data_IF_884216521595
#
_entry.id   IF_884216521595
#
_cell.length_a   1.000
_cell.length_b   1.000
_cell.length_c   1.000
_cell.angle_alpha   90.00
_cell.angle_beta   90.00
_cell.angle_gamma   90.00
#
_symmetry.space_group_name_H-M   'P 1'
#
loop_
_entity.id
_entity.type
_entity.pdbx_description
1 polymer ?
#
# COMPACT_ATOMS: atom_id res chain seq x y z
N UNK A 1 11.17 26.20 -82.14
CA UNK A 1 12.08 26.70 -81.10
C UNK A 1 11.41 26.06 -79.89
N UNK A 2 11.72 25.01 -79.46
CA UNK A 2 10.50 24.67 -78.22
C UNK A 2 11.42 24.91 -77.10
N UNK A 3 11.12 26.13 -76.19
CA UNK A 3 11.07 26.26 -74.62
C UNK A 3 10.94 25.16 -74.04
N UNK A 4 11.48 24.61 -73.48
CA UNK A 4 12.01 23.33 -72.19
C UNK A 4 11.33 23.90 -70.48
N UNK A 5 9.70 24.10 -70.10
CA UNK A 5 9.99 24.50 -68.67
C UNK A 5 10.67 23.46 -67.44
N UNK A 6 11.28 24.14 -66.66
CA UNK A 6 11.69 23.05 -65.65
C UNK A 6 10.29 22.58 -64.36
N UNK A 7 10.46 21.54 -63.79
CA UNK A 7 10.02 20.60 -63.00
C UNK A 7 9.53 21.39 -61.66
N UNK A 8 8.38 21.61 -61.79
CA UNK A 8 7.91 21.70 -59.92
C UNK A 8 8.24 21.08 -59.12
N UNK A 9 8.61 21.34 -57.82
CA UNK A 9 9.27 20.38 -56.99
C UNK A 9 8.03 20.44 -55.69
N UNK A 10 7.59 19.46 -56.13
CA UNK A 10 6.14 19.03 -54.93
C UNK A 10 6.74 18.72 -53.54
N UNK A 11 6.64 19.83 -52.34
CA UNK A 11 7.01 19.90 -51.17
C UNK A 11 6.31 18.92 -50.64
N UNK A 12 7.01 18.01 -49.89
CA UNK A 12 6.18 16.84 -49.03
C UNK A 12 5.48 17.91 -47.52
N UNK A 13 4.32 18.00 -47.47
CA UNK A 13 3.71 18.39 -46.56
C UNK A 13 4.08 17.42 -45.47
N UNK A 14 4.65 17.53 -44.48
CA UNK A 14 5.00 16.76 -43.57
C UNK A 14 3.86 16.91 -42.39
N UNK A 15 2.73 16.44 -42.27
CA UNK A 15 1.69 16.50 -41.25
C UNK A 15 2.40 16.34 -39.69
N UNK A 16 2.30 17.88 -39.68
CA UNK A 16 2.68 18.03 -38.03
C UNK A 16 1.68 17.49 -36.91
N UNK A 17 0.15 17.32 -37.30
CA UNK A 17 -0.18 17.21 -36.17
C UNK A 17 -0.66 15.35 -36.04
N UNK A 18 -0.26 14.52 -37.00
CA UNK A 18 0.19 13.45 -36.73
C UNK A 18 1.00 12.67 -35.75
N UNK A 19 2.26 13.67 -35.53
CA UNK A 19 3.14 13.50 -35.22
C UNK A 19 2.65 13.81 -33.20
N UNK A 20 2.03 15.12 -32.86
CA UNK A 20 1.63 15.60 -31.74
C UNK A 20 0.80 14.40 -31.11
N UNK A 21 0.24 13.80 -31.62
CA UNK A 21 -1.29 12.87 -31.42
C UNK A 21 -0.31 11.80 -31.47
N UNK A 22 0.42 11.00 -31.82
CA UNK A 22 1.33 9.96 -31.69
C UNK A 22 2.08 10.08 -30.28
N UNK A 23 2.77 11.04 -29.58
CA UNK A 23 3.59 11.06 -28.76
C UNK A 23 2.44 11.18 -27.12
N UNK A 24 1.40 12.19 -27.51
CA UNK A 24 0.14 12.33 -26.62
C UNK A 24 -0.54 10.93 -26.10
N UNK A 25 -1.17 10.26 -27.35
CA UNK A 25 -1.18 8.42 -26.64
C UNK A 25 -0.50 7.66 -25.97
N UNK A 26 1.09 7.99 -26.34
CA UNK A 26 2.09 6.83 -25.79
C UNK A 26 2.05 7.62 -24.55
N UNK A 27 2.01 8.68 -23.71
CA UNK A 27 2.37 9.52 -22.72
C UNK A 27 0.88 8.98 -21.89
N UNK A 28 -0.20 9.09 -22.33
CA UNK A 28 -1.78 8.88 -21.48
C UNK A 28 -1.36 7.43 -21.47
N UNK A 29 -1.03 6.75 -22.43
CA UNK A 29 -1.03 5.03 -22.23
C UNK A 29 -0.02 4.92 -21.02
N UNK A 30 1.35 5.25 -20.59
CA UNK A 30 2.02 4.80 -20.09
C UNK A 30 1.62 5.17 -18.56
N UNK A 31 0.82 6.68 -18.21
CA UNK A 31 0.47 7.18 -17.12
C UNK A 31 -0.61 6.04 -16.52
N UNK A 32 -1.36 6.06 -17.27
CA UNK A 32 -2.79 5.17 -16.91
C UNK A 32 -2.14 3.38 -16.54
N UNK A 33 -1.06 2.81 -17.18
CA UNK A 33 0.24 1.94 -16.83
C UNK A 33 0.34 1.97 -15.65
N UNK A 34 1.10 2.83 -15.10
CA UNK A 34 1.77 3.12 -14.12
C UNK A 34 0.69 3.02 -12.99
N UNK A 35 -0.40 4.12 -13.01
CA UNK A 35 -1.50 3.51 -12.07
C UNK A 35 -2.77 2.46 -11.86
N UNK A 36 -2.18 1.54 -12.61
CA UNK A 36 -2.89 0.19 -12.80
C UNK A 36 -1.72 -1.09 -12.03
N UNK A 37 -0.59 -0.48 -11.66
CA UNK A 37 0.48 -1.17 -11.27
C UNK A 37 0.63 -1.13 -9.68
N UNK A 38 -0.14 -0.08 -9.19
CA UNK A 38 -0.18 0.28 -8.01
C UNK A 38 -1.06 -0.77 -6.88
N UNK A 39 -0.77 -1.59 -5.99
CA UNK A 39 -1.81 -2.10 -4.90
C UNK A 39 -2.32 -1.49 -4.45
N UNK A 40 -3.55 -1.73 -4.06
CA UNK A 40 -4.62 -0.90 -3.20
C UNK A 40 -3.59 -0.45 -1.76
N UNK A 41 -2.98 -1.24 -1.36
CA UNK A 41 -2.14 -0.83 0.23
C UNK A 41 -0.69 -0.28 -0.17
N UNK A 42 -0.51 -0.31 -1.31
CA UNK A 42 0.44 0.90 -1.60
C UNK A 42 -0.14 2.45 -2.05
N UNK A 43 -1.42 2.34 -2.26
CA UNK A 43 -1.79 3.39 -2.69
C UNK A 43 -1.93 4.81 -1.30
N UNK A 44 -2.44 3.51 0.03
CA UNK A 44 -2.74 3.95 1.04
C UNK A 44 -1.51 3.73 1.94
N UNK A 45 -0.50 3.76 1.59
CA UNK A 45 0.80 3.31 3.00
C UNK A 45 2.01 4.37 2.24
N UNK A 46 1.70 5.55 3.12
CA UNK A 46 3.13 6.67 2.46
C UNK A 46 4.11 5.87 3.67
N UNK A 47 5.38 6.12 2.72
CA UNK A 47 6.82 5.73 3.45
C UNK A 47 7.17 6.14 4.41
N UNK A 48 6.69 7.31 5.06
CA UNK A 48 6.80 7.88 6.25
C UNK A 48 5.61 7.07 7.60
N UNK A 49 4.95 5.98 7.10
CA UNK A 49 4.25 5.18 7.41
C UNK A 49 4.65 3.77 7.80
N UNK A 50 6.33 3.44 7.42
CA UNK A 50 6.63 2.05 7.75
C UNK A 50 7.79 2.77 8.69
N UNK A 51 8.03 1.80 9.97
CA UNK A 51 8.64 1.98 10.51
C UNK A 51 9.65 0.20 10.73
N UNK A 52 10.42 0.55 11.30
CA UNK A 52 11.29 -0.97 11.97
C UNK A 52 12.02 -1.17 12.86
N UNK A 53 12.53 -1.59 13.73
CA UNK A 53 13.18 -2.34 14.79
C UNK A 53 12.33 -1.26 16.05
N UNK A 54 10.99 -1.10 15.88
CA UNK A 54 9.80 -0.63 17.18
C UNK A 54 10.17 -1.41 18.47
N UNK A 55 10.54 -0.43 19.35
CA UNK A 55 10.86 -1.39 20.72
C UNK A 55 9.50 -1.48 20.98
N UNK A 56 8.93 -2.60 20.95
CA UNK A 56 7.38 -2.55 21.33
C UNK A 56 7.95 -4.61 21.91
N UNK A 57 7.13 -4.16 23.24
CA UNK A 57 7.06 -5.86 24.29
C UNK A 57 5.63 -6.25 24.16
N UNK A 58 4.64 -5.54 24.08
CA UNK A 58 3.58 -6.12 23.95
C UNK A 58 2.09 -5.19 22.80
N UNK A 59 1.12 -5.93 22.30
CA UNK A 59 0.25 -5.89 21.68
C UNK A 59 -0.43 -4.15 22.53
N UNK A 60 -0.34 -3.84 23.52
CA UNK A 60 -0.32 -2.21 24.03
C UNK A 60 0.10 -1.64 23.36
N UNK A 61 1.47 -2.21 23.60
CA UNK A 61 2.79 -1.28 22.69
C UNK A 61 2.71 -0.43 21.71
N UNK A 62 2.37 -1.46 21.05
CA UNK A 62 3.10 -1.68 19.44
C UNK A 62 1.78 -0.66 18.91
N UNK A 63 0.29 -0.72 19.50
CA UNK A 63 -1.08 0.00 19.34
C UNK A 63 -0.80 1.56 19.85
N UNK A 64 -0.02 1.94 20.89
CA UNK A 64 0.47 3.04 21.25
C UNK A 64 1.51 3.42 20.25
N UNK A 65 2.38 3.17 19.52
CA UNK A 65 3.05 3.43 18.68
C UNK A 65 2.62 3.60 16.97
N UNK A 66 1.67 3.05 16.76
CA UNK A 66 0.56 3.22 15.89
C UNK A 66 -0.16 4.17 16.06
N UNK A 67 -0.77 4.40 17.07
CA UNK A 67 -1.75 5.93 17.53
C UNK A 67 -1.01 6.71 17.31
N UNK A 68 0.32 7.13 17.96
CA UNK A 68 1.59 8.47 17.88
C UNK A 68 1.46 8.42 16.25
N UNK A 69 1.89 7.27 15.55
CA UNK A 69 2.17 7.47 14.09
C UNK A 69 1.79 8.21 13.35
N UNK A 70 -0.08 7.87 13.42
CA UNK A 70 -1.17 8.75 13.03
C UNK A 70 -1.70 9.88 13.42
N UNK A 71 -1.35 10.43 14.82
CA UNK A 71 -1.61 11.72 15.69
C UNK A 71 -0.51 12.49 14.71
N UNK A 72 0.77 12.28 14.52
CA UNK A 72 2.10 13.07 14.57
C UNK A 72 1.96 13.35 12.85
N UNK A 73 1.55 12.09 12.19
CA UNK A 73 1.45 12.24 10.41
C UNK A 73 0.11 12.21 9.64
N UNK A 74 -0.46 12.59 10.54
CA UNK A 74 -2.21 12.15 9.98
C UNK A 74 -3.27 13.35 10.93
N UNK A 75 -2.74 13.85 12.00
CA UNK A 75 -3.61 14.58 13.62
C UNK A 75 -4.78 13.87 13.77
N UNK A 76 -4.99 12.57 13.84
CA UNK A 76 -5.49 11.71 14.29
C UNK A 76 -5.02 11.39 15.60
N UNK A 77 -5.90 11.97 16.87
CA UNK A 77 -5.65 11.72 18.19
C UNK A 77 -5.37 10.44 18.67
N UNK A 78 -4.29 9.75 19.26
CA UNK A 78 -3.85 9.08 19.81
C UNK A 78 -4.78 8.15 20.29
N UNK A 79 -5.26 8.44 21.23
CA UNK A 79 -6.40 7.55 21.68
C UNK A 79 -7.67 7.02 21.19
N UNK A 80 -8.11 7.99 19.83
CA UNK A 80 -8.89 7.66 18.97
C UNK A 80 -8.73 6.29 18.33
N UNK A 81 -7.29 6.14 17.95
CA UNK A 81 -6.61 5.05 16.98
C UNK A 81 -6.37 3.84 17.92
N UNK A 82 -6.40 3.68 19.13
CA UNK A 82 -5.71 3.08 20.10
C UNK A 82 -7.39 2.47 20.44
N UNK A 83 -8.04 3.52 20.83
CA UNK A 83 -9.29 2.63 21.38
C UNK A 83 -10.18 1.98 20.49
N UNK A 84 -9.82 2.60 19.08
CA UNK A 84 -10.97 1.40 17.95
C UNK A 84 -9.91 0.72 17.57
N UNK A 85 -8.54 0.72 17.48
CA UNK A 85 -7.65 -1.08 17.39
C UNK A 85 -8.17 -1.85 18.43
N UNK A 86 -8.16 -1.14 19.30
CA UNK A 86 -8.71 -2.28 21.11
C UNK A 86 -9.75 -3.13 20.37
N UNK A 87 -10.62 -1.86 20.54
CA UNK A 87 -12.27 -1.99 20.18
C UNK A 87 -12.34 -3.38 19.57
N UNK A 88 -11.99 -3.25 18.35
CA UNK A 88 -11.81 -4.57 17.03
C UNK A 88 -11.24 -5.69 17.81
N UNK A 89 -9.88 -5.51 17.81
CA UNK A 89 -9.22 -6.91 19.06
C UNK A 89 -9.95 -7.62 19.75
N UNK A 90 -10.61 -7.24 20.59
CA UNK A 90 -11.29 -7.30 21.75
C UNK A 90 -12.28 -8.55 20.95
N UNK A 91 -12.79 -8.36 19.58
CA UNK A 91 -14.10 -8.83 19.15
C UNK A 91 -13.34 -10.42 18.35
N UNK A 92 -11.81 -10.34 18.69
CA UNK A 92 -11.18 -11.80 18.03
C UNK A 92 -9.57 -11.11 17.92
N UNK A 93 -8.54 -12.09 17.76
CA UNK A 93 -7.50 -11.41 17.28
C UNK A 93 -6.97 -11.24 15.30
N UNK A 94 -6.62 -9.70 16.00
CA UNK A 94 -6.10 -9.42 14.12
C UNK A 94 -4.79 -10.88 13.71
N UNK A 95 -4.16 -11.37 14.70
CA UNK A 95 -2.96 -12.06 14.31
C UNK A 95 -3.26 -13.43 13.22
N UNK A 96 -2.72 -13.43 12.15
CA UNK A 96 -3.22 -13.74 11.01
C UNK A 96 -1.87 -15.23 10.78
N UNK A 97 -1.48 -15.56 12.00
CA UNK A 97 -0.38 -16.41 12.10
C UNK A 97 0.74 -16.10 11.50
N UNK A 98 1.88 -17.51 11.32
CA UNK A 98 3.41 -16.43 10.90
C UNK A 98 3.56 -15.75 11.17
N UNK A 99 3.82 -15.33 12.23
CA UNK A 99 4.53 -13.96 12.83
C UNK A 99 3.91 -12.46 12.33
N UNK A 100 2.82 -12.76 11.69
CA UNK A 100 2.36 -11.26 11.29
C UNK A 100 0.40 -11.46 11.55
N UNK A 101 0.24 -9.73 11.67
CA UNK A 101 -1.11 -9.69 11.90
C UNK A 101 -1.37 -8.41 11.22
N UNK A 102 -2.89 -8.15 11.46
CA UNK A 102 -3.57 -7.24 10.48
C UNK A 102 -4.30 -6.15 11.26
N UNK A 103 -3.79 -5.23 12.41
CA UNK A 103 -4.63 -4.73 12.92
C UNK A 103 -6.06 -3.17 12.58
N UNK A 104 -6.68 -3.27 12.69
CA UNK A 104 -7.54 -2.83 11.94
C UNK A 104 -8.46 -1.91 12.58
N UNK A 105 -9.05 -0.77 12.48
CA UNK A 105 -10.38 0.21 12.78
C UNK A 105 -11.18 1.08 12.28
N UNK A 106 -12.19 1.11 12.64
CA UNK A 106 -13.01 2.22 11.99
C UNK A 106 -12.45 3.94 12.54
N UNK A 107 -12.75 4.80 11.78
CA UNK A 107 -12.33 6.08 12.70
C UNK A 107 -13.49 7.36 11.92
N UNK A 108 -14.43 7.34 12.94
CA UNK A 108 -14.99 8.59 12.50
C UNK A 108 -14.45 10.08 11.81
N UNK A 109 -14.66 10.35 11.12
CA UNK A 109 -14.32 12.14 10.19
C UNK A 109 -13.20 11.32 9.45
N UNK A 110 -12.55 10.32 9.50
CA UNK A 110 -11.36 9.88 8.41
C UNK A 110 -12.46 9.96 6.94
N UNK A 111 -11.58 10.58 6.06
CA UNK A 111 -12.50 10.34 4.57
C UNK A 111 -11.96 9.45 3.71
N UNK A 112 -10.64 8.71 3.74
CA UNK A 112 -9.83 8.37 2.70
C UNK A 112 -8.86 7.10 3.52
N UNK A 113 -8.98 6.07 3.70
CA UNK A 113 -8.16 4.91 4.24
C UNK A 113 -6.87 4.91 4.47
N UNK A 114 -6.52 4.92 5.28
CA UNK A 114 -4.64 4.83 5.55
C UNK A 114 -4.04 3.55 6.17
N UNK A 115 -2.94 3.10 5.63
CA UNK A 115 -1.99 2.09 6.45
C UNK A 115 -0.79 2.77 6.85
N UNK A 116 -0.40 1.59 7.74
CA UNK A 116 1.03 1.90 8.66
C UNK A 116 1.23 0.58 8.70
N UNK A 117 2.70 0.39 8.56
CA UNK A 117 3.74 -0.95 8.91
C UNK A 117 4.60 -0.88 10.09
N UNK A 118 4.57 -1.68 11.05
CA UNK A 118 5.32 -1.61 12.23
C UNK A 118 5.66 -2.97 12.18
N UNK A 119 7.59 -2.89 12.10
CA UNK A 119 7.73 -4.30 12.48
C UNK A 119 8.47 -3.59 13.45
N UNK A 120 8.47 -4.64 14.49
CA UNK A 120 9.30 -5.05 16.36
C UNK A 120 10.31 -5.22 15.81
N UNK A 121 11.08 -5.23 17.21
CA UNK A 121 12.76 -5.39 16.98
C UNK A 121 12.22 -6.96 17.55
N UNK A 122 11.60 -7.13 18.87
CA UNK A 122 11.46 -8.79 19.05
C UNK A 122 10.36 -8.43 19.09
N UNK A 123 9.91 -10.38 18.32
CA UNK A 123 8.23 -10.67 18.70
C UNK A 123 7.20 -10.42 19.71
N UNK A 124 6.45 -10.29 19.52
CA UNK A 124 4.76 -9.83 20.85
C UNK A 124 4.41 -11.43 20.78
N UNK A 125 3.88 -11.22 21.85
CA UNK A 125 2.61 -12.45 22.28
C UNK A 125 1.05 -11.69 21.15
N UNK A 126 0.37 -12.20 20.55
CA UNK A 126 -0.65 -11.47 19.58
C UNK A 126 -1.79 -12.45 19.84
N UNK A 127 -2.22 -13.18 20.17
CA UNK A 127 -2.97 -14.46 20.36
C UNK A 127 -3.20 -15.01 18.72
N UNK A 128 -2.48 -14.99 17.85
CA UNK A 128 -2.40 -15.62 16.97
C UNK A 128 -2.48 -17.09 16.59
N UNK A 129 -3.53 -17.38 16.11
CA UNK A 129 -4.23 -19.11 15.72
C UNK A 129 -3.32 -19.86 15.62
N UNK A 130 -1.81 -19.45 15.63
CA UNK A 130 -0.77 -20.92 15.37
C UNK A 130 0.16 -20.78 16.66
N UNK A 131 -0.75 -19.15 17.78
CA UNK A 131 0.14 -19.35 19.11
C UNK A 131 1.52 -18.66 18.73
N UNK A 132 2.08 -19.02 17.33
CA UNK A 132 3.59 -17.66 17.05
C UNK A 132 3.62 -15.93 17.36
N UNK A 133 4.28 -15.88 17.99
CA UNK A 133 4.74 -14.49 18.05
C UNK A 133 4.66 -13.60 16.87
N UNK A 134 4.16 -12.62 16.92
CA UNK A 134 3.97 -11.64 16.30
C UNK A 134 5.34 -10.46 15.96
N UNK A 135 5.75 -10.38 15.17
CA UNK A 135 6.54 -9.47 14.76
C UNK A 135 6.79 -8.81 13.56
N UNK A 136 5.62 -8.76 12.29
CA UNK A 136 5.25 -7.83 11.29
C UNK A 136 3.71 -7.56 11.48
N UNK A 137 3.25 -5.74 11.65
CA UNK A 137 2.18 -5.60 11.96
C UNK A 137 2.14 -4.61 10.66
N UNK A 138 0.37 -4.90 10.09
CA UNK A 138 0.12 -3.62 9.20
C UNK A 138 -1.33 -3.04 9.33
N UNK A 139 -0.94 -2.06 9.59
CA UNK A 139 -2.42 -1.05 11.16
C UNK A 139 -3.17 -0.69 9.38
N UNK A 140 -4.53 -0.96 9.83
CA UNK A 140 -5.50 -0.07 8.36
C UNK A 140 -6.28 0.51 9.50
N UNK A 141 -6.70 1.94 9.42
CA UNK A 141 -8.10 3.11 9.79
C UNK A 141 -8.49 2.94 8.40
N UNK A 142 -9.70 3.09 8.54
CA UNK A 142 -10.81 3.06 7.30
C UNK A 142 -11.70 3.94 7.93
N UNK A 143 -12.38 4.50 7.06
CA UNK A 143 -13.79 5.43 7.27
C UNK A 143 -14.64 4.40 7.83
N UNK A 144 -15.57 5.48 9.05
CA UNK A 144 -16.70 4.86 9.69
C UNK A 144 -17.95 4.21 8.52
N UNK A 145 -17.73 5.11 7.50
CA UNK A 145 -19.29 4.28 6.57
C UNK A 145 -18.14 3.85 5.46
N UNK A 146 -16.84 2.98 5.46
CA UNK A 146 -16.47 2.16 4.77
C UNK A 146 -17.04 0.81 4.52
N UNK A 147 -17.62 0.35 3.88
CA UNK A 147 -17.85 -1.14 3.62
C UNK A 147 -17.28 -2.02 2.96
N UNK A 148 -18.12 -2.15 1.16
CA UNK A 148 -17.49 -2.76 0.60
C UNK A 148 -15.85 -2.69 0.37
N UNK A 149 -14.81 -1.35 0.43
CA UNK A 149 -13.51 -1.43 -0.26
C UNK A 149 -12.74 -1.67 1.23
N UNK A 150 -12.94 -1.55 2.32
CA UNK A 150 -12.27 -1.86 3.29
C UNK A 150 -12.35 -3.40 3.31
N UNK A 151 -13.17 -4.42 3.03
CA UNK A 151 -12.89 -5.34 2.77
C UNK A 151 -12.07 -5.84 1.89
N UNK A 152 -12.23 -5.06 0.34
CA UNK A 152 -11.36 -5.55 -0.72
C UNK A 152 -9.38 -5.05 -0.25
N UNK A 153 -9.35 -4.32 0.69
CA UNK A 153 -7.95 -3.78 0.72
C UNK A 153 -7.61 -4.82 2.33
N UNK A 154 -8.34 -5.28 2.64
CA UNK A 154 -8.05 -6.68 3.34
C UNK A 154 -7.67 -7.62 3.06
N UNK A 155 -8.73 -8.22 2.33
CA UNK A 155 -8.55 -9.28 1.69
C UNK A 155 -7.09 -8.80 0.62
N UNK A 156 -6.98 -7.93 -0.07
CA UNK A 156 -5.49 -7.93 -0.68
C UNK A 156 -3.89 -8.15 0.24
N UNK A 157 -4.07 -7.25 1.81
CA UNK A 157 -3.47 -7.45 2.56
C UNK A 157 -3.20 -9.09 3.13
N UNK A 158 -4.31 -9.25 3.43
CA UNK A 158 -4.28 -11.11 3.79
C UNK A 158 -3.77 -11.85 2.28
N UNK A 159 -3.98 -11.47 0.92
CA UNK A 159 -3.24 -12.16 0.13
C UNK A 159 -1.86 -11.88 -0.01
N UNK A 160 -1.34 -10.70 0.39
CA UNK A 160 0.33 -10.05 0.49
C UNK A 160 1.26 -10.99 1.59
N UNK A 161 0.21 -11.31 2.75
CA UNK A 161 1.04 -11.50 3.84
C UNK A 161 0.61 -13.28 3.54
N UNK A 162 -0.14 -13.68 2.30
CA UNK A 162 -0.14 -15.41 2.14
C UNK A 162 1.47 -16.00 1.15
N UNK A 163 1.89 -14.71 0.35
CA UNK A 163 2.79 -15.29 -0.13
C UNK A 163 4.17 -15.09 0.96
N UNK A 164 4.50 -16.07 1.49
CA UNK A 164 5.79 -16.99 2.13
C UNK A 164 6.64 -16.09 1.46
N UNK A 165 7.28 -15.98 0.63
CA UNK A 165 8.14 -15.29 0.01
C UNK A 165 8.68 -14.01 0.24
N UNK A 166 7.40 -13.19 -0.20
CA UNK A 166 7.49 -11.86 0.37
C UNK A 166 7.56 -11.52 1.64
N UNK A 167 6.75 -12.33 2.78
CA UNK A 167 6.47 -12.20 4.27
C UNK A 167 7.51 -12.45 4.87
N UNK A 168 8.20 -13.97 3.78
CA UNK A 168 10.01 -13.59 4.81
C UNK A 168 10.93 -12.53 4.45
N UNK A 169 10.96 -11.64 3.34
CA UNK A 169 11.41 -11.01 2.57
C UNK A 169 11.42 -9.82 3.93
N UNK A 170 9.94 -8.95 4.32
CA UNK A 170 9.42 -7.72 4.93
C UNK A 170 9.97 -8.33 6.28
N UNK A 171 10.24 -9.61 7.17
CA UNK A 171 10.32 -9.64 8.32
C UNK A 171 11.75 -9.59 8.31
N UNK A 172 12.58 -9.45 7.75
CA UNK A 172 13.94 -9.61 7.30
C UNK A 172 14.50 -8.13 6.96
N UNK A 173 13.59 -6.96 6.26
CA UNK A 173 13.74 -6.03 5.43
C UNK A 173 15.32 -5.37 6.09
N UNK A 174 16.12 -4.43 5.84
CA UNK A 174 17.04 -4.05 6.08
C UNK A 174 16.77 -2.83 6.97
N UNK A 175 15.62 -1.60 6.33
CA UNK A 175 15.06 -0.35 6.46
C UNK A 175 13.76 -0.43 6.24
N UNK A 176 12.96 0.86 6.66
CA UNK A 176 11.76 1.07 6.17
C UNK A 176 11.44 1.42 4.65
N UNK A 177 12.45 1.55 4.03
CA UNK A 177 12.50 2.38 2.17
C UNK A 177 12.71 0.96 2.26
N UNK A 178 13.42 0.12 2.09
CA UNK A 178 13.50 -1.29 1.53
C UNK A 178 11.92 -2.45 1.43
N UNK A 179 11.53 -2.20 2.93
CA UNK A 179 10.41 -2.63 3.48
C UNK A 179 9.05 -2.03 2.88
N UNK A 180 9.09 -0.65 2.12
CA UNK A 180 7.95 -0.07 1.76
C UNK A 180 8.00 -0.32 0.43
N UNK A 181 9.28 -0.44 0.00
CA UNK A 181 9.33 -0.97 -1.68
C UNK A 181 8.84 -2.48 -2.20
N UNK A 182 9.12 -3.22 -1.13
CA UNK A 182 8.37 -4.72 -1.18
C UNK A 182 7.41 -4.60 -1.51
N UNK A 183 6.46 -3.91 -0.66
CA UNK A 183 5.12 -3.85 -0.60
C UNK A 183 4.51 -3.25 -1.52
N UNK A 184 5.18 -1.86 -2.35
CA UNK A 184 4.76 -0.97 -3.35
C UNK A 184 5.13 -2.25 -4.57
N UNK A 185 6.00 -2.62 -4.70
CA UNK A 185 6.34 -3.75 -5.66
C UNK A 185 5.55 -5.27 -6.01
N UNK A 186 4.79 -5.38 -5.14
CA UNK A 186 4.00 -6.47 -5.09
C UNK A 186 2.87 -6.53 -6.01
N UNK A 187 2.79 -7.44 -6.50
CA UNK A 187 1.50 -8.12 -7.74
C UNK A 187 0.60 -9.19 -7.50
N UNK A 188 -0.69 -8.73 -6.91
CA UNK A 188 -1.93 -9.62 -6.61
C UNK A 188 -1.17 -11.02 -7.81
N UNK A 189 -1.30 -12.03 -7.10
CA UNK A 189 -1.57 -13.71 -7.93
C UNK A 189 -2.64 -13.26 -9.01
N UNK A 190 -2.79 -13.17 -10.33
CA UNK A 190 -3.57 -12.70 -11.33
C UNK A 190 -4.87 -14.64 -11.16
N UNK A 191 -5.45 -14.47 -10.58
CA UNK A 191 -6.34 -15.08 -10.78
C UNK A 191 -6.67 -15.99 -12.90
N UNK A 192 -5.69 -16.56 -12.81
CA UNK A 192 -6.06 -17.46 -14.09
C UNK A 192 -7.37 -17.92 -14.25
N UNK A 193 -8.49 -17.02 -14.67
CA UNK A 193 -9.46 -17.23 -15.27
C UNK A 193 -9.99 -18.21 -16.20
#
# INVERSE_FOLDING_TARGET
>A
MQGRHPPVNRARSYNFASYVCSEARSKVSAETRVVSLMNRLAAILPASNVLVDVDATSKKRVFEHAGLLFENRHAIARATVTDNLFARERLGSTGLGHGVAIPHGRIKGLKNPLAAVLRVQQPIPFDAPDDEPVSLLIFLLVPEAATQRHLEILSEIAELLSDRGLRDKLKVAPDAATLHELIANWEPLKSVA
#
